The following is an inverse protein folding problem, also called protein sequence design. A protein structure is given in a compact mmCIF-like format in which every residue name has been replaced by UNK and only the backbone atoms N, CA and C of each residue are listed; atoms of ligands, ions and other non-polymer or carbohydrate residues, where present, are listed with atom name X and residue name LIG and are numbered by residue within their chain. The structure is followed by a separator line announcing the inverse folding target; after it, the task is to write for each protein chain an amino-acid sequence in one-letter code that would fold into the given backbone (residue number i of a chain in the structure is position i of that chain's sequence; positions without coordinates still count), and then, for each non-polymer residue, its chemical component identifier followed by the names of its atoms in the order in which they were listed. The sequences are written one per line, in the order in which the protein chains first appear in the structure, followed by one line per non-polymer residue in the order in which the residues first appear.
data_IF_066348115894
#
_entry.id   IF_066348115894
#
_cell.length_a   1.000
_cell.length_b   1.000
_cell.length_c   1.000
_cell.angle_alpha   90.00
_cell.angle_beta   90.00
_cell.angle_gamma   90.00
#
_symmetry.space_group_name_H-M   'P 1'
#
loop_
_entity.id
_entity.type
_entity.pdbx_description
1 polymer ?
#
# COMPACT_ATOMS: atom_id res chain seq x y z
N UNK A 1 14.15 3.95 42.41
CA UNK A 1 13.91 2.31 42.11
C UNK A 1 12.77 2.27 41.54
N UNK A 2 12.86 2.36 40.02
CA UNK A 2 12.51 2.24 38.99
C UNK A 2 12.48 0.92 38.20
N UNK A 3 11.93 0.39 38.45
CA UNK A 3 12.50 -0.98 37.73
C UNK A 3 12.25 -1.10 36.15
N UNK A 4 13.05 -1.11 35.57
CA UNK A 4 12.56 -0.94 33.68
C UNK A 4 12.05 -2.45 33.66
N UNK A 5 10.31 -2.14 32.87
CA UNK A 5 9.22 -3.42 32.88
C UNK A 5 9.44 -3.24 31.35
N UNK A 6 10.10 -4.63 30.65
CA UNK A 6 9.84 -4.60 29.01
C UNK A 6 8.52 -5.83 28.97
N UNK A 7 7.83 -5.34 27.92
CA UNK A 7 6.89 -6.16 27.39
C UNK A 7 6.70 -7.14 26.66
N UNK A 8 7.12 -8.55 26.20
CA UNK A 8 7.69 -9.30 25.72
C UNK A 8 5.97 -10.68 25.47
N UNK A 9 5.95 -10.35 24.13
CA UNK A 9 4.56 -10.39 23.17
C UNK A 9 5.61 -12.07 22.70
N UNK A 10 4.73 -13.41 22.45
CA UNK A 10 5.33 -14.90 21.90
C UNK A 10 4.18 -15.48 21.85
N UNK A 11 4.42 -15.88 20.35
CA UNK A 11 2.96 -17.62 20.26
C UNK A 11 2.44 -18.12 21.36
N UNK A 12 3.47 -17.88 22.59
CA UNK A 12 2.58 -18.69 23.79
C UNK A 12 1.80 -17.90 24.41
N UNK A 13 1.39 -16.75 24.23
CA UNK A 13 1.02 -15.66 25.28
C UNK A 13 2.08 -14.10 25.46
N UNK A 14 1.75 -13.53 26.60
CA UNK A 14 3.00 -12.30 27.13
C UNK A 14 3.47 -12.33 28.44
N UNK A 15 4.13 -11.87 29.04
CA UNK A 15 4.72 -11.73 30.16
C UNK A 15 5.81 -10.73 29.84
N UNK A 16 5.54 -9.69 31.22
CA UNK A 16 6.72 -8.65 31.75
C UNK A 16 8.18 -8.84 32.11
N UNK A 17 9.46 -8.72 31.43
CA UNK A 17 10.44 -9.02 31.87
C UNK A 17 10.95 -8.04 32.77
N UNK A 18 11.22 -8.08 34.00
CA UNK A 18 11.55 -6.90 35.00
C UNK A 18 12.86 -6.71 35.49
N UNK A 19 13.14 -5.39 34.72
CA UNK A 19 14.61 -5.49 35.41
C UNK A 19 15.38 -4.10 36.49
N UNK A 20 16.16 -4.99 37.66
CA UNK A 20 16.08 -3.81 38.50
C UNK A 20 17.32 -2.85 38.05
N UNK A 21 17.18 -1.57 39.28
CA UNK A 21 18.16 -0.94 38.64
C UNK A 21 20.06 -0.85 38.52
N UNK A 22 19.75 -2.49 39.59
CA UNK A 22 21.04 -3.06 40.03
C UNK A 22 21.28 -4.61 39.11
N UNK A 23 22.58 -4.14 38.15
CA UNK A 23 22.91 -5.13 37.16
C UNK A 23 22.84 -6.64 38.11
N UNK A 24 23.43 -6.36 39.17
CA UNK A 24 23.97 -8.07 40.32
C UNK A 24 22.33 -8.66 40.30
N UNK A 25 21.40 -7.67 40.42
CA UNK A 25 20.16 -8.52 40.91
C UNK A 25 19.58 -9.31 39.52
N UNK A 26 19.33 -10.76 39.68
CA UNK A 26 18.63 -11.56 38.34
C UNK A 26 17.48 -10.71 37.93
N UNK A 27 16.68 -10.83 36.06
CA UNK A 27 16.11 -10.44 35.97
C UNK A 27 15.16 -11.16 36.49
N UNK A 28 13.76 -10.85 36.69
CA UNK A 28 12.66 -11.29 36.95
C UNK A 28 11.49 -11.17 35.94
N UNK A 29 10.96 -12.62 35.67
CA UNK A 29 9.59 -12.71 34.75
C UNK A 29 8.40 -12.94 35.58
N UNK A 30 7.25 -12.23 35.07
CA UNK A 30 5.82 -11.70 35.54
C UNK A 30 5.13 -11.82 34.31
N UNK A 31 3.55 -12.90 34.47
CA UNK A 31 2.77 -12.81 33.12
C UNK A 31 2.63 -14.35 32.93
N UNK A 32 2.25 -14.81 31.94
CA UNK A 32 2.11 -16.20 31.37
C UNK A 32 3.11 -17.30 31.76
N UNK A 33 2.83 -18.24 32.24
CA UNK A 33 3.88 -19.41 32.36
C UNK A 33 4.50 -20.17 30.94
N UNK A 34 3.57 -20.04 30.51
CA UNK A 34 3.42 -20.85 29.04
C UNK A 34 4.19 -19.55 27.95
N UNK A 35 4.27 -18.28 27.92
CA UNK A 35 5.03 -17.27 27.17
C UNK A 35 6.45 -17.85 27.88
N UNK A 36 7.01 -17.17 29.62
CA UNK A 36 8.08 -17.66 30.14
C UNK A 36 8.57 -18.08 29.34
N UNK A 37 8.31 -19.86 29.49
CA UNK A 37 9.06 -21.22 29.02
C UNK A 37 9.03 -21.15 27.49
N UNK A 38 8.40 -21.05 26.98
CA UNK A 38 8.69 -20.75 25.50
C UNK A 38 9.77 -19.59 25.29
N UNK A 39 9.61 -18.64 25.28
CA UNK A 39 10.83 -17.90 26.03
C UNK A 39 11.88 -18.47 26.41
N UNK A 40 11.95 -18.90 27.30
CA UNK A 40 13.63 -19.18 27.65
C UNK A 40 13.94 -20.71 26.68
N UNK A 41 13.15 -21.65 26.37
CA UNK A 41 13.19 -22.65 25.68
C UNK A 41 13.63 -22.05 24.37
N UNK A 42 13.23 -20.91 23.09
CA UNK A 42 13.80 -20.84 22.69
C UNK A 42 14.93 -20.04 22.58
N UNK A 43 15.35 -19.29 23.42
CA UNK A 43 16.56 -18.73 23.98
C UNK A 43 17.82 -19.80 23.96
N UNK A 44 17.29 -20.99 24.97
CA UNK A 44 18.41 -22.21 24.93
C UNK A 44 18.65 -22.68 23.57
N UNK A 45 17.23 -22.92 22.98
CA UNK A 45 17.44 -24.13 21.85
C UNK A 45 18.33 -23.25 20.36
N UNK A 46 18.22 -22.04 20.19
CA UNK A 46 18.75 -21.03 19.62
C UNK A 46 20.29 -20.62 19.19
N UNK A 47 20.97 -20.88 20.77
CA UNK A 47 21.86 -20.26 21.15
C UNK A 47 22.16 -19.06 20.59
N UNK A 48 21.08 -18.06 21.08
CA UNK A 48 21.07 -16.63 20.70
C UNK A 48 22.60 -16.01 21.05
N UNK A 49 23.77 -15.21 20.51
CA UNK A 49 24.93 -14.87 20.72
C UNK A 49 24.14 -13.11 20.86
N UNK A 50 24.97 -12.41 22.23
CA UNK A 50 24.81 -11.69 22.24
C UNK A 50 25.56 -10.32 22.21
N UNK A 51 25.87 -9.20 22.24
CA UNK A 51 26.98 -8.21 21.69
C UNK A 51 28.20 -8.61 22.00
N UNK A 52 28.65 -9.12 22.90
CA UNK A 52 30.08 -9.78 22.92
C UNK A 52 30.45 -11.40 22.57
N UNK A 53 29.43 -11.70 21.54
CA UNK A 53 29.51 -13.50 20.82
C UNK A 53 29.47 -14.25 22.29
N UNK A 54 29.06 -14.14 23.25
CA UNK A 54 28.95 -14.79 24.81
C UNK A 54 27.06 -15.63 24.32
N UNK A 55 26.97 -16.80 24.22
CA UNK A 55 25.15 -17.08 24.47
C UNK A 55 24.71 -16.63 25.67
N UNK A 56 23.31 -16.27 25.36
CA UNK A 56 22.57 -15.60 26.33
C UNK A 56 22.12 -16.46 26.87
N UNK A 57 21.73 -16.29 28.16
CA UNK A 57 21.37 -16.94 29.34
C UNK A 57 19.66 -16.09 29.70
N UNK A 58 19.11 -16.76 30.02
CA UNK A 58 17.71 -16.30 30.12
C UNK A 58 17.81 -15.86 31.33
N UNK A 59 18.43 -16.42 32.49
CA UNK A 59 18.36 -15.59 33.99
C UNK A 59 19.50 -14.23 34.04
N UNK A 60 20.50 -14.33 32.89
CA UNK A 60 21.44 -12.95 32.80
C UNK A 60 21.16 -12.73 31.23
N UNK A 61 20.11 -11.93 31.18
CA UNK A 61 20.14 -11.00 30.08
C UNK A 61 19.92 -9.71 30.81
N UNK A 62 20.64 -8.52 29.80
CA UNK A 62 20.76 -7.45 30.56
C UNK A 62 19.17 -7.00 29.39
N UNK A 63 19.02 -5.72 29.30
CA UNK A 63 18.07 -4.70 28.55
C UNK A 63 17.98 -5.02 27.00
N UNK A 64 19.61 -4.49 26.90
CA UNK A 64 19.68 -4.00 25.24
C UNK A 64 20.16 -5.85 24.50
N UNK A 65 20.63 -6.82 25.63
CA UNK A 65 20.68 -8.50 25.39
C UNK A 65 18.74 -8.94 24.75
N UNK A 66 18.31 -8.43 25.68
CA UNK A 66 16.63 -9.31 25.59
C UNK A 66 16.50 -7.72 24.58
N UNK A 67 16.41 -6.70 23.97
CA UNK A 67 16.01 -5.98 22.86
C UNK A 67 16.52 -6.04 21.44
N UNK A 68 17.55 -6.44 21.99
CA UNK A 68 18.70 -6.00 20.60
C UNK A 68 18.67 -7.49 20.14
N UNK A 69 18.55 -9.13 20.68
CA UNK A 69 19.14 -10.06 20.24
C UNK A 69 18.06 -10.78 20.25
N UNK A 70 16.72 -10.72 21.18
CA UNK A 70 15.84 -11.57 21.27
C UNK A 70 14.81 -11.84 20.34
N UNK A 71 14.88 -10.49 19.54
CA UNK A 71 13.14 -10.79 18.55
C UNK A 71 14.40 -11.15 17.24
N UNK A 72 15.25 -12.14 16.38
CA UNK A 72 15.03 -12.00 14.75
C UNK A 72 13.42 -11.90 14.67
N UNK A 73 14.20 -11.40 13.25
CA UNK A 73 12.88 -12.08 12.00
C UNK A 73 12.72 -13.44 12.27
N UNK A 74 10.86 -14.19 12.41
CA UNK A 74 10.87 -15.50 12.57
C UNK A 74 10.86 -16.08 13.37
N UNK A 75 11.38 -15.57 15.19
CA UNK A 75 11.26 -15.85 16.18
C UNK A 75 9.77 -16.28 16.73
N UNK A 76 8.38 -15.09 16.59
CA UNK A 76 7.39 -14.90 16.87
C UNK A 76 7.17 -14.33 18.34
N UNK A 77 8.72 -13.40 18.56
CA UNK A 77 8.97 -12.94 19.86
C UNK A 77 9.50 -11.63 19.72
N UNK A 78 8.29 -10.51 20.19
CA UNK A 78 8.65 -8.95 19.72
C UNK A 78 8.41 -8.72 21.43
N UNK A 79 9.69 -7.59 21.41
CA UNK A 79 10.05 -7.23 22.80
C UNK A 79 9.61 -5.55 22.54
N UNK A 80 8.83 -5.20 23.65
CA UNK A 80 8.69 -3.65 23.83
C UNK A 80 8.69 -3.23 24.84
N UNK A 81 9.87 -1.84 24.74
CA UNK A 81 11.08 -1.73 25.88
C UNK A 81 9.84 -0.28 26.39
N UNK A 82 10.03 0.08 27.59
CA UNK A 82 9.67 0.93 27.99
C UNK A 82 10.23 2.22 27.66
N UNK A 83 9.05 3.75 27.31
CA UNK A 83 8.98 4.56 26.36
C UNK A 83 10.58 5.32 26.78
N UNK A 84 10.95 5.41 27.78
CA UNK A 84 12.48 5.94 27.73
C UNK A 84 13.88 5.17 27.36
N UNK A 85 13.51 3.43 27.25
CA UNK A 85 14.66 3.18 26.83
C UNK A 85 14.57 2.98 25.32
N UNK A 86 12.97 2.68 24.83
CA UNK A 86 12.49 3.10 23.27
C UNK A 86 13.52 4.17 22.51
N UNK A 87 13.53 5.75 23.31
CA UNK A 87 13.71 7.21 22.98
C UNK A 87 15.41 6.57 23.04
N UNK A 88 16.26 5.80 24.05
CA UNK A 88 17.42 5.69 24.20
C UNK A 88 18.16 5.03 22.36
N UNK A 89 17.16 3.83 22.32
CA UNK A 89 17.75 3.13 21.32
C UNK A 89 17.42 3.88 20.01
N UNK A 90 16.03 4.56 19.90
CA UNK A 90 16.08 5.55 18.65
C UNK A 90 17.18 6.85 18.25
N UNK A 91 17.39 7.21 19.61
CA UNK A 91 18.59 8.20 19.71
C UNK A 91 20.22 7.73 19.30
N UNK A 92 20.01 6.55 19.24
CA UNK A 92 21.17 5.97 18.86
C UNK A 92 21.19 5.80 17.29
N UNK A 93 20.04 5.63 16.77
CA UNK A 93 19.88 5.49 15.31
C UNK A 93 19.96 6.93 15.01
N UNK A 94 19.55 7.80 15.46
CA UNK A 94 19.22 9.26 15.25
C UNK A 94 20.70 10.21 15.26
N UNK A 95 22.03 9.33 15.58
CA UNK A 95 22.92 10.35 15.80
C UNK A 95 23.27 11.15 14.59
N UNK A 96 22.60 11.89 13.76
CA UNK A 96 22.60 13.11 12.41
C UNK A 96 21.74 13.64 12.90
N UNK A 97 22.59 15.11 12.66
CA UNK A 97 21.59 16.22 13.44
C UNK A 97 20.60 16.60 12.58
N UNK A 98 19.27 17.13 12.55
CA UNK A 98 18.26 18.41 12.50
C UNK A 98 17.81 18.82 13.34
N UNK A 99 18.06 19.74 13.10
CA UNK A 99 17.24 21.15 14.28
C UNK A 99 15.94 21.54 14.00
N UNK A 100 15.23 21.93 15.08
CA UNK A 100 14.01 22.54 15.21
C UNK A 100 12.50 23.05 14.36
N UNK A 101 11.53 22.65 14.66
CA UNK A 101 10.65 23.66 14.25
C UNK A 101 9.85 23.45 15.65
N UNK A 102 9.29 24.36 16.23
CA UNK A 102 7.84 24.73 16.97
C UNK A 102 7.12 25.02 16.70
N UNK A 103 5.76 24.90 17.44
CA UNK A 103 4.44 25.56 17.46
C UNK A 103 3.71 26.34 16.57
N UNK A 104 2.45 26.05 16.81
CA UNK A 104 1.06 27.13 16.40
C UNK A 104 0.28 27.63 15.74
N UNK A 105 -0.70 27.54 15.55
CA UNK A 105 -1.57 28.64 16.24
C UNK A 105 -3.24 28.02 15.24
N UNK A 106 -4.53 27.81 16.01
CA UNK A 106 -5.51 27.71 16.23
C UNK A 106 -6.13 29.33 16.15
N UNK A 107 -6.99 29.69 15.66
CA UNK A 107 -8.68 29.85 15.46
C UNK A 107 -9.25 30.94 14.74
N UNK A 108 -10.42 30.61 14.86
CA UNK A 108 -11.78 32.01 14.63
C UNK A 108 -11.87 32.07 13.09
N UNK A 109 -12.85 31.30 12.45
CA UNK A 109 -14.17 31.91 11.94
C UNK A 109 -15.35 31.00 10.94
N UNK A 110 -15.70 30.29 12.24
CA UNK A 110 -17.21 30.05 11.88
C UNK A 110 -18.69 30.72 12.24
N UNK A 111 -19.18 31.34 11.26
CA UNK A 111 -20.23 31.92 12.07
C UNK A 111 -21.35 32.62 10.63
N UNK A 112 -22.27 32.09 9.92
CA UNK A 112 -22.77 32.78 9.06
C UNK A 112 -22.73 33.07 7.48
N UNK A 113 -23.28 32.15 6.62
CA UNK A 113 -24.77 32.09 6.57
C UNK A 113 -25.21 30.83 5.07
N UNK A 114 -26.35 30.40 5.85
CA UNK A 114 -26.78 29.36 4.77
C UNK A 114 -27.79 29.89 3.44
N UNK A 115 -28.08 29.46 2.62
CA UNK A 115 -28.83 29.56 1.21
C UNK A 115 -28.36 30.32 0.33
N UNK A 116 -27.41 29.65 -0.64
CA UNK A 116 -28.01 29.42 -1.92
C UNK A 116 -27.26 28.57 -2.79
N UNK A 117 -28.12 27.97 -3.44
CA UNK A 117 -28.14 27.15 -4.70
C UNK A 117 -26.87 26.23 -4.70
N UNK A 118 -26.56 24.49 -5.48
CA UNK A 118 -25.50 24.01 -5.88
C UNK A 118 -24.89 24.63 -6.78
N UNK A 119 -23.23 24.19 -6.84
CA UNK A 119 -22.65 24.87 -7.63
C UNK A 119 -21.36 26.10 -6.90
N UNK A 120 -21.87 26.15 -5.48
CA UNK A 120 -21.02 27.15 -5.16
C UNK A 120 -19.87 27.57 -3.63
N UNK A 121 -18.93 26.24 -3.65
CA UNK A 121 -18.01 26.10 -2.75
C UNK A 121 -16.73 26.20 -3.36
N UNK A 122 -16.15 27.27 -2.79
CA UNK A 122 -14.99 27.75 -3.12
C UNK A 122 -13.71 26.68 -2.23
N UNK A 123 -13.00 26.32 -2.96
CA UNK A 123 -11.88 24.87 -3.04
C UNK A 123 -11.53 25.27 -1.19
N UNK A 124 -11.67 26.38 -0.91
CA UNK A 124 -10.81 26.84 0.46
C UNK A 124 -12.08 26.60 1.49
N UNK A 125 -13.00 26.06 1.18
CA UNK A 125 -14.41 25.66 2.43
C UNK A 125 -14.14 24.23 1.97
N UNK A 126 -14.13 23.70 1.29
CA UNK A 126 -14.16 22.14 0.94
C UNK A 126 -12.84 22.00 1.84
N UNK A 127 -11.83 22.65 1.79
CA UNK A 127 -10.62 22.29 2.84
C UNK A 127 -11.06 22.73 4.48
N UNK A 128 -11.50 23.93 4.58
CA UNK A 128 -11.80 23.93 5.85
C UNK A 128 -12.74 22.81 6.35
N UNK A 129 -13.86 22.27 5.51
CA UNK A 129 -14.30 21.42 6.18
C UNK A 129 -13.53 19.91 6.26
N UNK A 130 -13.47 19.96 5.60
CA UNK A 130 -12.13 18.48 5.92
C UNK A 130 -11.42 18.65 6.81
N UNK A 131 -10.34 19.68 6.91
CA UNK A 131 -10.01 19.39 8.28
C UNK A 131 -11.23 19.84 9.59
N UNK A 132 -12.45 19.97 9.41
CA UNK A 132 -13.38 19.97 10.48
C UNK A 132 -13.63 18.74 10.98
N UNK A 133 -13.98 18.03 9.67
CA UNK A 133 -14.25 16.52 10.07
C UNK A 133 -12.76 15.79 10.85
N UNK A 134 -11.71 16.03 10.09
CA UNK A 134 -10.27 16.11 10.66
C UNK A 134 -10.52 16.20 12.44
N UNK A 135 -10.70 17.04 12.77
CA UNK A 135 -10.64 17.63 14.15
C UNK A 135 -11.99 16.57 14.63
N UNK A 136 -13.32 16.99 14.49
CA UNK A 136 -13.98 15.83 14.85
C UNK A 136 -13.42 14.17 14.89
N UNK A 137 -13.10 13.76 13.64
CA UNK A 137 -12.48 12.11 13.94
C UNK A 137 -12.03 12.15 15.57
N UNK A 138 -10.60 12.92 15.13
CA UNK A 138 -9.48 12.71 16.63
C UNK A 138 -10.57 13.04 18.10
N UNK A 139 -11.57 13.97 17.88
CA UNK A 139 -11.79 14.31 19.25
C UNK A 139 -12.85 13.16 19.26
N UNK A 140 -13.77 12.40 18.39
CA UNK A 140 -14.67 11.21 18.54
C UNK A 140 -13.89 10.33 19.52
N UNK A 141 -12.85 9.79 19.46
CA UNK A 141 -11.96 8.90 19.77
C UNK A 141 -11.82 9.40 22.08
N UNK A 142 -11.75 10.74 21.92
CA UNK A 142 -11.77 10.84 23.30
C UNK A 142 -12.93 10.79 24.20
N UNK A 143 -13.88 11.41 23.22
CA UNK A 143 -15.71 11.76 23.85
C UNK A 143 -15.86 10.51 24.85
N UNK A 144 -16.25 10.78 26.14
CA UNK A 144 -17.03 9.14 26.94
C UNK A 144 -18.79 9.17 26.49
N UNK A 145 -19.17 10.47 26.38
CA UNK A 145 -20.75 10.52 26.62
C UNK A 145 -21.39 10.23 24.49
N UNK A 146 -22.28 9.38 24.87
CA UNK A 146 -23.22 9.12 23.51
C UNK A 146 -23.87 9.75 23.06
N UNK A 147 -24.22 11.11 23.73
CA UNK A 147 -24.91 12.12 23.32
C UNK A 147 -24.18 13.31 22.04
N UNK A 148 -22.94 13.37 22.90
CA UNK A 148 -22.10 14.29 22.48
C UNK A 148 -21.02 13.30 20.66
N UNK A 149 -20.90 11.98 20.89
CA UNK A 149 -20.85 11.28 19.64
C UNK A 149 -21.60 11.48 18.60
N UNK A 150 -23.22 11.61 18.95
CA UNK A 150 -24.25 11.85 18.30
C UNK A 150 -24.27 12.92 17.39
N UNK A 151 -23.89 13.93 17.96
CA UNK A 151 -24.01 15.78 17.73
C UNK A 151 -22.65 15.62 16.63
N UNK A 152 -21.75 15.05 17.29
CA UNK A 152 -20.42 14.92 16.36
C UNK A 152 -21.02 14.27 15.27
N UNK A 153 -21.13 12.89 15.04
CA UNK A 153 -21.86 12.31 13.90
C UNK A 153 -22.74 12.70 12.76
N UNK A 154 -23.53 13.50 13.68
CA UNK A 154 -24.77 14.81 12.77
C UNK A 154 -24.30 15.32 12.05
N UNK A 155 -23.13 16.08 12.80
CA UNK A 155 -21.87 17.60 12.25
C UNK A 155 -21.08 16.95 11.04
N UNK A 156 -20.71 15.79 11.24
CA UNK A 156 -19.92 15.11 9.87
C UNK A 156 -21.06 14.88 8.58
N UNK A 157 -22.04 14.09 9.20
CA UNK A 157 -23.00 14.37 7.44
C UNK A 157 -23.13 15.56 7.68
N UNK A 158 -23.46 16.13 8.22
CA UNK A 158 -23.75 18.02 7.93
C UNK A 158 -22.96 18.58 6.86
N UNK A 159 -21.48 18.06 7.24
CA UNK A 159 -20.44 18.56 6.53
C UNK A 159 -20.12 17.44 5.51
N UNK A 160 -20.16 16.43 5.22
CA UNK A 160 -20.37 15.86 4.47
C UNK A 160 -21.59 15.91 3.02
N UNK A 161 -22.85 16.15 3.49
CA UNK A 161 -23.30 16.92 2.52
C UNK A 161 -23.32 18.19 2.41
N UNK A 162 -22.61 18.71 2.90
CA UNK A 162 -22.39 20.06 2.38
C UNK A 162 -21.22 20.37 1.33
N UNK A 163 -19.94 19.18 1.84
CA UNK A 163 -19.12 19.01 0.20
C UNK A 163 -19.46 18.20 -0.97
N UNK A 164 -20.71 18.54 -1.50
CA UNK A 164 -20.85 17.49 -2.17
C UNK A 164 -20.82 16.09 -2.32
N UNK A 165 -20.15 15.47 -1.33
CA UNK A 165 -20.12 14.19 -1.41
C UNK A 165 -21.39 13.67 -0.49
N UNK A 166 -22.69 13.68 -1.15
CA UNK A 166 -23.75 13.05 -1.53
C UNK A 166 -23.92 11.91 -1.21
N UNK A 167 -23.91 10.77 -0.55
CA UNK A 167 -23.50 9.43 -1.08
C UNK A 167 -23.62 8.93 -1.98
N UNK A 168 -22.37 8.32 -2.70
CA UNK A 168 -21.77 8.07 -4.01
C UNK A 168 -22.55 6.59 -4.35
N UNK A 169 -23.55 6.36 -3.90
CA UNK A 169 -24.34 5.09 -4.13
C UNK A 169 -26.03 5.24 -4.01
N UNK A 170 -26.43 6.58 -4.73
CA UNK A 170 -28.08 6.37 -5.23
C UNK A 170 -29.30 6.32 -3.85
N UNK A 171 -28.83 6.97 -2.21
CA UNK A 171 -29.60 6.44 -1.36
C UNK A 171 -30.26 8.02 -0.88
N UNK A 172 -31.63 7.78 -0.55
CA UNK A 172 -33.01 8.82 -0.47
C UNK A 172 -32.10 9.22 1.08
N UNK A 173 -32.99 10.81 1.32
CA UNK A 173 -32.73 11.69 2.69
C UNK A 173 -33.15 10.84 3.43
N UNK A 174 -33.03 9.27 4.47
CA UNK A 174 -33.25 8.34 5.16
C UNK A 174 -32.27 7.27 4.95
N UNK A 175 -31.52 8.08 4.09
CA UNK A 175 -30.32 6.56 3.52
C UNK A 175 -30.53 5.52 3.47
N UNK A 176 -31.58 5.08 2.50
CA UNK A 176 -32.19 3.69 1.92
C UNK A 176 -31.90 3.95 0.46
N UNK A 177 -31.93 2.78 -0.25
CA UNK A 177 -31.13 2.69 -1.75
C UNK A 177 -32.86 3.11 -2.42
N UNK A 178 -32.63 2.81 -3.63
CA UNK A 178 -33.91 3.07 -4.18
C UNK A 178 -34.31 1.93 -4.66
N UNK A 179 -34.46 1.12 -3.48
CA UNK A 179 -35.96 -0.22 -3.27
C UNK A 179 -36.54 -0.18 -1.70
N UNK A 180 -35.83 1.41 -1.19
CA UNK A 180 -36.38 1.33 -0.10
C UNK A 180 -35.64 0.42 1.21
N UNK A 181 -34.34 0.05 0.62
CA UNK A 181 -33.44 -1.00 1.49
C UNK A 181 -32.60 -0.25 1.96
N UNK A 182 -32.29 -0.31 3.70
CA UNK A 182 -31.07 0.36 4.29
C UNK A 182 -29.90 -0.63 3.80
N UNK A 183 -28.51 0.20 3.27
CA UNK A 183 -27.42 -0.39 3.16
C UNK A 183 -26.93 -0.51 4.06
N UNK A 184 -25.90 -1.38 4.46
CA UNK A 184 -25.15 -1.69 5.31
C UNK A 184 -24.34 -2.83 5.30
N UNK A 185 -22.96 -3.21 5.94
CA UNK A 185 -22.05 -4.17 6.34
C UNK A 185 -23.04 -5.41 7.22
N UNK A 186 -22.56 -6.23 7.10
CA UNK A 186 -22.73 -7.59 7.57
C UNK A 186 -21.98 -7.21 8.92
N UNK A 187 -20.57 -6.73 9.53
CA UNK A 187 -20.04 -6.19 10.62
C UNK A 187 -20.88 -5.52 11.46
N UNK A 188 -21.69 -4.10 10.37
CA UNK A 188 -22.45 -3.18 10.95
C UNK A 188 -23.80 -3.82 11.73
N UNK A 189 -24.50 -4.70 10.80
CA UNK A 189 -25.81 -5.52 11.20
C UNK A 189 -25.34 -6.24 12.08
N UNK A 190 -24.27 -6.43 12.33
CA UNK A 190 -23.99 -8.37 13.67
C UNK A 190 -24.00 -7.46 14.77
N UNK A 191 -23.40 -5.72 14.81
CA UNK A 191 -23.04 -4.91 16.07
C UNK A 191 -24.66 -4.58 16.57
N UNK A 192 -25.85 -4.42 15.74
CA UNK A 192 -27.75 -4.23 15.63
C UNK A 192 -27.32 -5.85 17.19
N UNK A 193 -28.18 -5.38 18.39
CA UNK A 193 -28.66 -5.55 19.03
C UNK A 193 -29.83 -6.65 18.65
N UNK A 194 -30.06 -7.66 19.50
CA UNK A 194 -31.31 -8.62 18.85
C UNK A 194 -32.36 -8.31 18.82
N UNK A 195 -32.46 -7.20 19.80
CA UNK A 195 -34.31 -7.03 19.86
C UNK A 195 -34.44 -6.14 18.56
N UNK A 196 -33.54 -5.05 17.97
CA UNK A 196 -33.62 -4.18 17.06
C UNK A 196 -33.32 -4.87 15.83
N UNK A 197 -33.75 -6.37 15.60
CA UNK A 197 -33.04 -6.75 14.39
C UNK A 197 -33.66 -7.83 14.30
N UNK A 198 -34.48 -8.49 12.68
CA UNK A 198 -35.20 -9.40 12.65
C UNK A 198 -35.30 -9.64 11.23
N UNK A 199 -35.97 -10.48 10.91
CA UNK A 199 -36.18 -11.23 9.66
C UNK A 199 -37.28 -11.23 8.99
N UNK A 200 -38.30 -10.60 7.95
CA UNK A 200 -39.36 -11.08 7.33
C UNK A 200 -39.72 -12.45 6.62
N UNK A 201 -40.76 -12.72 6.26
CA UNK A 201 -41.30 -14.21 6.02
C UNK A 201 -40.33 -14.54 4.94
N UNK A 202 -40.29 -13.98 3.81
CA UNK A 202 -39.16 -14.05 2.65
C UNK A 202 -37.88 -13.99 2.63
N UNK A 203 -37.49 -13.96 4.25
CA UNK A 203 -35.72 -13.79 4.32
C UNK A 203 -35.41 -12.63 4.62
N UNK A 204 -35.63 -11.62 3.84
CA UNK A 204 -35.20 -10.42 4.00
C UNK A 204 -35.02 -9.65 5.75
N UNK A 205 -33.90 -9.43 5.99
CA UNK A 205 -33.44 -8.94 6.86
C UNK A 205 -33.57 -7.35 7.42
N UNK A 206 -33.76 -7.24 8.46
CA UNK A 206 -34.71 -6.19 8.80
C UNK A 206 -34.03 -5.30 10.19
N UNK A 207 -34.23 -3.93 10.15
CA UNK A 207 -33.65 -3.78 11.78
C UNK A 207 -34.65 -2.67 12.01
N UNK A 208 -34.39 -1.78 13.12
CA UNK A 208 -35.23 -0.68 14.06
C UNK A 208 -34.33 0.48 13.17
N UNK A 209 -35.15 1.96 12.49
CA UNK A 209 -34.36 2.64 12.03
C UNK A 209 -35.44 4.15 12.45
N UNK A 210 -35.10 5.07 12.68
CA UNK A 210 -35.36 6.29 13.03
C UNK A 210 -35.56 6.95 11.50
N UNK A 211 -36.81 7.01 10.86
CA UNK A 211 -37.33 7.94 9.93
C UNK A 211 -38.30 8.84 10.17
N UNK A 212 -38.01 10.21 10.01
CA UNK A 212 -38.41 11.33 10.46
C UNK A 212 -39.05 11.26 11.63
N UNK A 213 -38.88 10.73 12.56
CA UNK A 213 -38.84 10.93 13.97
C UNK A 213 -39.61 9.92 14.57
N UNK A 214 -40.04 8.82 14.19
CA UNK A 214 -40.46 7.71 14.30
C UNK A 214 -39.52 6.40 14.04
N UNK A 215 -39.96 5.55 15.02
CA UNK A 215 -39.24 4.03 15.31
C UNK A 215 -39.88 3.54 13.99
N UNK A 216 -39.26 2.88 13.08
CA UNK A 216 -39.79 2.00 11.91
C UNK A 216 -39.04 0.67 11.90
N UNK A 217 -39.46 -0.29 11.35
CA UNK A 217 -38.89 -1.38 10.94
C UNK A 217 -38.39 -0.94 9.29
N UNK A 218 -37.71 -1.32 8.75
CA UNK A 218 -37.29 -0.82 7.46
C UNK A 218 -36.09 -2.41 7.05
N UNK A 219 -36.30 -2.70 5.93
CA UNK A 219 -35.49 -3.42 5.56
C UNK A 219 -34.19 -3.67 4.96
N UNK A 220 -33.34 -4.11 5.38
CA UNK A 220 -31.84 -4.18 5.47
C UNK A 220 -31.40 -4.88 3.96
N UNK A 221 -30.11 -4.08 3.43
CA UNK A 221 -29.50 -4.75 2.14
C UNK A 221 -28.07 -4.58 2.84
N UNK A 222 -27.55 -6.29 2.88
CA UNK A 222 -26.02 -6.38 3.39
C UNK A 222 -24.84 -5.81 2.14
N UNK A 223 -24.35 -4.34 2.49
CA UNK A 223 -23.96 -4.31 1.24
C UNK A 223 -22.25 -4.92 1.82
N UNK A 224 -21.84 -5.41 0.30
CA UNK A 224 -20.34 -6.08 0.84
C UNK A 224 -20.46 -7.62 1.10
N UNK A 225 -21.34 -8.22 1.27
CA UNK A 225 -21.76 -9.44 1.01
C UNK A 225 -22.19 -9.41 -0.56
N UNK A 226 -21.15 -10.25 -1.44
CA UNK A 226 -21.29 -10.83 -2.71
C UNK A 226 -23.41 -11.86 -2.39
N UNK A 227 -23.77 -11.39 -2.76
CA UNK A 227 -25.06 -11.96 -2.85
C UNK A 227 -24.41 -13.40 -3.75
N UNK A 228 -24.50 -14.71 -2.37
CA UNK A 228 -24.67 -15.86 -2.87
C UNK A 228 -25.72 -16.17 -3.84
N UNK A 229 -26.66 -15.92 -4.80
CA UNK A 229 -27.30 -16.18 -5.45
C UNK A 229 -26.76 -18.00 -6.33
N UNK A 230 -28.06 -18.72 -6.44
CA UNK A 230 -27.10 -20.04 -6.82
C UNK A 230 -26.53 -20.03 -7.82
N UNK A 231 -25.28 -20.71 -7.29
CA UNK A 231 -24.10 -21.50 -8.00
C UNK A 231 -23.87 -21.31 -9.34
N UNK A 232 -23.44 -20.14 -9.99
CA UNK A 232 -22.98 -20.61 -11.19
C UNK A 232 -21.43 -20.83 -10.71
N UNK A 233 -21.25 -22.15 -11.57
CA UNK A 233 -19.84 -23.01 -10.80
C UNK A 233 -18.95 -22.18 -11.02
N UNK A 234 -18.32 -21.79 -9.76
CA UNK A 234 -17.04 -21.64 -9.68
C UNK A 234 -16.04 -21.32 -10.20
N UNK A 235 -15.44 -20.47 -10.87
CA UNK A 235 -14.23 -20.89 -11.37
C UNK A 235 -13.06 -21.68 -10.86
N UNK A 236 -12.29 -22.73 -11.43
CA UNK A 236 -11.99 -23.23 -10.23
C UNK A 236 -10.63 -22.71 -9.57
N UNK A 237 -10.65 -22.61 -7.74
CA UNK A 237 -9.92 -22.31 -7.07
C UNK A 237 -8.46 -23.05 -7.10
N UNK A 238 -7.28 -22.64 -7.42
CA UNK A 238 -6.11 -23.06 -7.32
C UNK A 238 -6.21 -24.03 -6.13
N UNK A 239 -5.65 -25.37 -6.16
CA UNK A 239 -5.40 -26.31 -5.22
C UNK A 239 -4.09 -26.79 -4.90
N UNK A 240 -4.19 -27.44 -3.85
CA UNK A 240 -2.68 -27.66 -3.64
C UNK A 240 -1.91 -28.93 -4.77
N UNK A 241 -2.94 -29.52 -5.49
CA UNK A 241 -2.66 -30.73 -6.26
C UNK A 241 -2.45 -29.88 -7.70
N UNK A 242 -3.09 -28.48 -7.99
CA UNK A 242 -2.58 -27.81 -9.31
C UNK A 242 -1.28 -27.42 -8.98
N UNK A 243 -0.65 -27.01 -7.38
CA UNK A 243 0.24 -26.36 -7.14
C UNK A 243 1.59 -27.42 -7.32
N UNK A 244 1.37 -28.71 -7.02
CA UNK A 244 2.22 -29.87 -7.13
C UNK A 244 2.36 -30.50 -8.47
N UNK A 245 1.43 -30.10 -9.57
CA UNK A 245 1.72 -30.48 -10.81
C UNK A 245 2.60 -29.19 -11.39
N UNK A 246 2.91 -27.93 -11.30
CA UNK A 246 3.49 -27.25 -11.73
C UNK A 246 4.67 -27.20 -10.93
N UNK A 247 4.87 -27.42 -9.41
CA UNK A 247 6.47 -27.64 -8.75
C UNK A 247 7.61 -28.30 -9.58
N UNK A 248 7.96 -29.20 -10.19
CA UNK A 248 8.41 -29.90 -11.23
C UNK A 248 9.01 -28.62 -11.86
N UNK A 249 8.56 -27.61 -12.87
CA UNK A 249 8.53 -26.48 -13.76
C UNK A 249 9.78 -25.65 -13.07
N UNK A 250 8.89 -25.12 -11.56
CA UNK A 250 9.35 -23.67 -10.53
C UNK A 250 10.35 -24.47 -10.30
N UNK A 251 10.83 -25.41 -9.77
CA UNK A 251 12.12 -25.78 -8.53
C UNK A 251 13.30 -25.43 -9.92
N UNK A 252 13.17 -25.30 -11.24
CA UNK A 252 14.25 -25.12 -12.08
C UNK A 252 14.14 -23.87 -12.19
N UNK A 253 13.47 -22.76 -11.73
CA UNK A 253 13.68 -21.19 -12.05
C UNK A 253 13.52 -20.41 -10.35
N UNK A 254 13.00 -21.11 -9.11
CA UNK A 254 13.24 -20.50 -8.53
C UNK A 254 13.83 -21.80 -7.17
N UNK A 255 14.54 -20.42 -6.36
CA UNK A 255 15.40 -21.26 -5.40
C UNK A 255 15.22 -22.06 -3.99
N UNK A 256 15.88 -22.85 -4.16
CA UNK A 256 15.20 -23.81 -2.63
C UNK A 256 15.13 -23.14 -1.51
N UNK A 257 15.76 -22.21 -1.24
CA UNK A 257 15.32 -21.32 0.33
C UNK A 257 13.87 -20.75 -0.36
N UNK A 258 13.96 -19.80 -1.16
CA UNK A 258 12.33 -19.11 -1.42
C UNK A 258 11.61 -20.41 -1.78
N UNK A 259 11.57 -21.00 -2.20
CA UNK A 259 10.46 -22.27 -2.17
C UNK A 259 9.83 -22.54 -1.22
N UNK A 260 10.86 -23.04 0.09
CA UNK A 260 10.41 -23.26 1.54
C UNK A 260 9.85 -22.58 2.13
N UNK A 261 10.47 -21.14 2.07
CA UNK A 261 9.75 -19.74 2.33
C UNK A 261 8.13 -19.95 2.13
N UNK A 262 7.63 -19.92 0.87
CA UNK A 262 6.51 -20.05 0.08
C UNK A 262 5.60 -20.93 0.48
N UNK A 263 6.82 -22.76 0.43
CA UNK A 263 5.65 -23.54 1.09
C UNK A 263 5.22 -23.45 2.52
N UNK A 264 6.19 -22.71 3.04
CA UNK A 264 5.54 -22.37 4.63
C UNK A 264 4.14 -21.58 4.84
N UNK A 265 3.89 -20.41 3.92
CA UNK A 265 3.10 -19.10 3.31
C UNK A 265 2.17 -20.29 2.43
N UNK A 266 2.14 -21.20 1.89
CA UNK A 266 0.97 -21.65 1.35
C UNK A 266 -0.10 -22.55 2.80
N UNK A 267 0.64 -22.56 3.75
CA UNK A 267 -0.08 -23.19 5.08
C UNK A 267 -0.57 -22.11 5.93
N UNK A 268 -0.57 -21.31 5.76
CA UNK A 268 -0.82 -19.54 6.37
C UNK A 268 -2.25 -19.10 5.72
N UNK A 269 -2.70 -17.98 6.29
CA UNK A 269 -3.66 -17.06 5.86
C UNK A 269 -3.87 -16.53 4.34
N UNK A 270 -2.50 -16.21 4.39
CA UNK A 270 -2.11 -16.09 2.81
C UNK A 270 -2.00 -17.11 1.62
N UNK A 271 -2.33 -18.44 2.25
CA UNK A 271 -2.09 -19.91 1.94
C UNK A 271 -3.06 -19.85 0.26
N UNK A 272 -3.85 -18.95 0.32
CA UNK A 272 -4.33 -18.70 -1.38
C UNK A 272 -4.01 -17.94 -2.43
N UNK A 273 -3.05 -16.70 -2.02
CA UNK A 273 -2.62 -16.17 -2.72
C UNK A 273 -1.32 -17.00 -3.33
N UNK A 274 -0.51 -17.24 -2.36
CA UNK A 274 0.86 -18.32 -3.03
C UNK A 274 0.21 -19.58 -3.71
N UNK A 275 -0.82 -19.99 -3.49
CA UNK A 275 -0.79 -21.72 -4.46
C UNK A 275 -1.29 -20.60 -6.18
N UNK A 276 -2.32 -19.13 -6.15
CA UNK A 276 -2.38 -18.77 -7.14
C UNK A 276 -1.35 -17.82 -8.10
N UNK A 277 -0.11 -17.34 -7.33
CA UNK A 277 0.73 -16.96 -7.58
C UNK A 277 1.36 -17.90 -8.08
N UNK A 278 2.07 -19.16 -7.44
CA UNK A 278 2.73 -19.95 -8.47
C UNK A 278 2.07 -20.57 -9.41
N UNK A 279 1.22 -20.47 -9.53
CA UNK A 279 0.23 -20.76 -11.22
C UNK A 279 0.59 -20.00 -11.83
N UNK A 280 0.51 -18.41 -11.66
CA UNK A 280 0.65 -17.44 -12.68
C UNK A 280 2.09 -17.35 -13.32
N UNK A 281 3.11 -17.57 -12.34
CA UNK A 281 4.21 -17.45 -12.70
C UNK A 281 4.42 -18.65 -13.32
N UNK A 282 3.98 -20.11 -12.91
CA UNK A 282 4.03 -20.81 -13.69
C UNK A 282 3.58 -21.29 -15.32
N UNK A 283 2.69 -20.44 -15.45
CA UNK A 283 2.00 -19.94 -16.73
C UNK A 283 2.94 -18.80 -17.45
N UNK A 284 3.59 -18.07 -16.67
CA UNK A 284 4.29 -16.74 -17.13
C UNK A 284 5.69 -17.95 -18.02
N UNK A 285 6.86 -18.60 -17.05
CA UNK A 285 7.20 -19.31 -17.48
C UNK A 285 6.72 -20.15 -18.68
N UNK A 286 6.02 -20.84 -18.88
CA UNK A 286 5.10 -21.53 -19.64
C UNK A 286 5.31 -21.17 -21.57
N UNK A 287 4.46 -19.52 -21.37
CA UNK A 287 3.96 -18.75 -22.24
C UNK A 287 5.29 -17.71 -22.31
N UNK A 288 6.44 -17.66 -21.77
CA UNK A 288 7.48 -16.71 -22.22
C UNK A 288 7.94 -16.67 -23.39
N UNK A 289 9.01 -16.09 -23.80
CA UNK A 289 9.79 -16.39 -25.19
C UNK A 289 10.85 -17.83 -24.99
N UNK A 290 11.27 -18.09 -26.01
CA UNK A 290 12.12 -18.81 -25.93
C UNK A 290 13.38 -18.29 -26.82
N UNK A 291 14.65 -18.67 -26.40
CA UNK A 291 15.87 -17.97 -26.80
C UNK A 291 15.69 -17.82 -28.34
N UNK A 292 15.87 -16.63 -28.83
CA UNK A 292 15.85 -16.25 -30.44
C UNK A 292 14.50 -15.62 -30.55
N UNK A 293 13.63 -15.50 -30.28
CA UNK A 293 11.86 -15.76 -30.29
C UNK A 293 11.83 -14.02 -30.18
N UNK A 294 12.65 -13.04 -29.40
CA UNK A 294 12.59 -11.64 -29.01
C UNK A 294 14.12 -10.67 -29.84
N UNK A 295 14.77 -11.88 -31.00
CA UNK A 295 15.75 -10.99 -31.46
C UNK A 295 16.00 -10.47 -32.64
N UNK A 296 16.26 -9.21 -32.34
CA UNK A 296 16.18 -7.63 -33.11
C UNK A 296 15.19 -7.02 -32.25
N UNK A 297 14.77 -7.18 -31.37
CA UNK A 297 13.44 -6.50 -30.49
C UNK A 297 14.02 -5.06 -29.93
N UNK A 298 15.88 -5.52 -29.32
CA UNK A 298 16.32 -4.83 -28.17
C UNK A 298 15.76 -4.28 -27.81
N UNK A 299 15.76 -2.73 -27.15
CA UNK A 299 14.92 -2.27 -25.75
C UNK A 299 13.58 -2.30 -25.86
N UNK A 300 13.31 -2.77 -26.72
CA UNK A 300 11.75 -3.63 -27.07
C UNK A 300 11.35 -4.40 -26.27
N UNK A 301 12.36 -5.41 -26.36
CA UNK A 301 12.05 -6.84 -25.86
C UNK A 301 11.60 -6.57 -24.17
N UNK A 302 10.49 -7.23 -24.13
CA UNK A 302 9.55 -7.28 -22.77
C UNK A 302 10.53 -8.75 -22.11
N UNK A 303 11.01 -8.03 -20.83
CA UNK A 303 11.59 -8.88 -19.60
C UNK A 303 10.50 -9.47 -19.00
N UNK A 304 10.31 -10.71 -18.66
CA UNK A 304 8.98 -11.66 -18.32
C UNK A 304 9.33 -12.49 -16.76
N UNK A 305 10.88 -12.52 -16.29
CA UNK A 305 11.23 -12.68 -14.47
C UNK A 305 12.43 -11.79 -14.32
N UNK A 306 12.26 -11.39 -13.21
CA UNK A 306 13.04 -10.15 -12.70
C UNK A 306 13.21 -11.45 -11.49
N UNK A 307 14.81 -10.95 -11.23
CA UNK A 307 15.33 -12.01 -9.93
C UNK A 307 16.27 -10.90 -9.64
N UNK A 308 16.68 -11.25 -8.09
CA UNK A 308 17.14 -9.61 -6.96
C UNK A 308 18.24 -10.59 -6.35
N UNK A 309 19.04 -9.79 -5.72
CA UNK A 309 19.64 -9.86 -4.69
C UNK A 309 20.82 -8.94 -3.91
N UNK A 310 20.25 -8.16 -2.96
CA UNK A 310 21.15 -7.07 -2.82
C UNK A 310 21.47 -5.99 -3.79
N UNK A 311 21.99 -5.56 -4.20
CA UNK A 311 22.07 -4.37 -5.12
C UNK A 311 22.32 -5.12 -6.62
N UNK A 312 21.67 -6.15 -6.86
CA UNK A 312 22.00 -6.79 -8.40
C UNK A 312 20.39 -6.80 -8.30
N UNK A 313 20.15 -6.84 -10.25
CA UNK A 313 19.03 -7.26 -10.70
C UNK A 313 19.44 -8.04 -11.99
N UNK A 314 18.67 -9.14 -11.98
CA UNK A 314 18.37 -9.98 -13.95
C UNK A 314 17.28 -10.27 -14.01
N UNK A 315 16.83 -9.78 -15.27
CA UNK A 315 15.75 -9.24 -15.90
C UNK A 315 16.22 -10.64 -16.96
N UNK A 316 14.65 -11.14 -16.88
CA UNK A 316 15.01 -12.47 -18.18
C UNK A 316 13.69 -12.29 -19.53
N UNK A 317 14.33 -12.23 -20.41
CA UNK A 317 13.56 -11.85 -22.04
C UNK A 317 12.96 -12.99 -22.01
N UNK A 318 14.07 -14.25 -22.10
CA UNK A 318 13.80 -15.50 -22.78
C UNK A 318 14.50 -16.94 -22.44
N UNK A 319 13.54 -17.50 -22.45
CA UNK A 319 13.84 -18.31 -21.50
C UNK A 319 14.45 -19.73 -22.07
N UNK A 320 15.58 -21.16 -21.75
CA UNK A 320 16.04 -22.34 -22.77
C UNK A 320 14.92 -22.39 -23.77
N UNK A 321 15.83 -22.73 -25.01
CA UNK A 321 14.89 -22.86 -26.12
C UNK A 321 14.81 -24.48 -25.93
N UNK A 322 15.73 -25.15 -25.13
CA UNK A 322 15.67 -26.91 -24.72
C UNK A 322 14.75 -26.94 -23.60
N UNK A 323 14.68 -28.28 -23.07
CA UNK A 323 14.20 -29.14 -22.45
C UNK A 323 14.80 -28.74 -21.43
N UNK A 324 15.70 -28.88 -20.71
CA UNK A 324 16.49 -28.89 -19.62
C UNK A 324 16.60 -26.90 -19.44
N UNK A 325 16.20 -26.42 -18.40
CA UNK A 325 16.15 -25.22 -18.09
C UNK A 325 17.51 -24.35 -17.05
N UNK A 326 18.54 -24.77 -17.90
CA UNK A 326 20.26 -24.47 -17.62
C UNK A 326 20.68 -22.72 -17.58
N UNK A 327 20.17 -22.30 -19.19
CA UNK A 327 20.39 -20.95 -19.46
C UNK A 327 19.40 -19.76 -19.85
N UNK A 328 19.11 -18.86 -19.67
CA UNK A 328 18.27 -17.63 -20.09
C UNK A 328 18.67 -16.79 -20.87
N UNK A 329 17.69 -16.23 -21.49
CA UNK A 329 18.42 -15.09 -22.05
C UNK A 329 17.81 -13.46 -21.55
N UNK A 330 18.76 -12.36 -21.20
CA UNK A 330 18.41 -11.02 -20.44
C UNK A 330 19.17 -10.52 -20.28
N UNK A 331 19.40 -9.33 -19.39
CA UNK A 331 19.92 -8.69 -18.61
C UNK A 331 20.33 -8.34 -17.22
N UNK A 332 21.76 -8.39 -17.08
CA UNK A 332 22.17 -8.36 -15.69
C UNK A 332 22.66 -7.23 -15.53
N UNK A 333 22.46 -6.74 -14.15
CA UNK A 333 22.28 -5.20 -14.12
C UNK A 333 23.21 -5.35 -12.10
N UNK A 334 24.30 -5.70 -12.26
CA UNK A 334 24.69 -6.31 -10.81
C UNK A 334 25.09 -5.12 -9.92
N UNK A 335 25.53 -4.20 -10.64
CA UNK A 335 26.40 -2.71 -10.13
C UNK A 335 25.16 -1.45 -10.12
N UNK A 336 24.34 -1.72 -11.25
CA UNK A 336 23.05 -0.75 -11.52
C UNK A 336 24.11 0.32 -12.04
N UNK A 337 24.82 0.38 -12.97
CA UNK A 337 25.31 0.81 -14.05
C UNK A 337 25.23 0.63 -15.26
N UNK A 338 23.57 0.11 -15.70
CA UNK A 338 23.04 -0.22 -16.70
C UNK A 338 23.06 -1.33 -17.48
N UNK A 339 23.78 -2.64 -16.75
CA UNK A 339 23.53 -3.65 -16.79
C UNK A 339 24.11 -4.64 -18.65
N UNK A 340 24.73 -5.35 -18.39
CA UNK A 340 25.06 -6.50 -19.91
C UNK A 340 23.87 -7.18 -19.89
N UNK A 341 23.60 -7.44 -21.45
CA UNK A 341 22.75 -8.33 -22.08
C UNK A 341 23.70 -9.78 -21.99
N UNK A 342 22.68 -10.89 -22.25
CA UNK A 342 23.63 -11.81 -22.60
C UNK A 342 23.00 -13.08 -21.76
N UNK A 343 23.74 -14.00 -21.56
CA UNK A 343 22.79 -15.53 -21.23
C UNK A 343 23.47 -15.91 -20.02
N UNK A 344 22.21 -15.71 -18.90
CA UNK A 344 22.41 -15.80 -17.80
C UNK A 344 21.90 -17.59 -17.53
N UNK A 345 22.83 -17.72 -16.25
CA UNK A 345 22.68 -19.58 -16.17
C UNK A 345 21.91 -19.41 -14.55
N UNK A 346 20.85 -19.30 -15.04
CA UNK A 346 19.64 -19.77 -13.95
C UNK A 346 19.81 -20.80 -13.34
N UNK A 347 20.10 -21.84 -13.05
CA UNK A 347 20.65 -22.51 -12.00
C UNK A 347 21.63 -22.08 -11.51
N UNK A 348 22.75 -20.91 -11.74
CA UNK A 348 23.63 -20.89 -10.97
C UNK A 348 23.35 -19.84 -9.86
N UNK A 349 22.66 -18.48 -10.14
CA UNK A 349 22.00 -17.67 -9.78
C UNK A 349 21.33 -18.48 -8.54
N UNK A 350 20.04 -19.16 -8.95
CA UNK A 350 18.96 -19.30 -7.95
C UNK A 350 20.12 -20.38 -6.78
N UNK A 351 21.14 -21.27 -7.22
CA UNK A 351 22.00 -22.21 -5.75
C UNK A 351 22.68 -21.26 -5.17
N UNK A 352 22.85 -19.75 -5.92
CA UNK A 352 23.62 -18.57 -5.04
C UNK A 352 22.64 -17.69 -4.14
N UNK A 353 21.51 -18.39 -4.27
CA UNK A 353 20.48 -17.70 -3.38
C UNK A 353 20.09 -16.40 -3.87
N UNK A 354 20.05 -15.99 -5.36
CA UNK A 354 19.53 -14.67 -5.81
C UNK A 354 17.51 -15.17 -6.18
N UNK A 355 16.94 -14.49 -5.51
CA UNK A 355 15.27 -14.80 -5.38
C UNK A 355 14.62 -13.97 -6.67
N UNK A 356 13.46 -15.09 -7.08
CA UNK A 356 12.47 -14.48 -8.25
C UNK A 356 11.68 -13.30 -7.52
N UNK A 357 11.58 -11.96 -7.77
CA UNK A 357 10.69 -11.08 -7.67
C UNK A 357 8.83 -11.89 -7.95
N UNK A 358 8.06 -12.10 -7.12
CA UNK A 358 6.88 -12.44 -7.22
C UNK A 358 5.99 -11.21 -7.53
N UNK A 359 6.45 -9.79 -7.36
CA UNK A 359 5.85 -8.40 -7.57
C UNK A 359 6.26 -8.09 -8.87
N UNK A 360 7.01 -8.65 -9.69
CA UNK A 360 7.40 -8.71 -11.09
C UNK A 360 5.83 -8.16 -11.89
N UNK A 361 6.22 -7.47 -12.87
CA UNK A 361 5.35 -6.75 -13.84
C UNK A 361 5.57 -7.23 -15.04
N UNK A 362 5.57 -8.14 -16.51
CA UNK A 362 6.39 -7.88 -17.49
C UNK A 362 6.13 -6.21 -18.13
N UNK A 363 8.03 -5.90 -18.64
CA UNK A 363 7.71 -4.43 -19.02
C UNK A 363 9.33 -4.52 -20.08
N UNK A 364 9.40 -3.61 -20.89
CA UNK A 364 10.47 -3.37 -22.09
C UNK A 364 11.87 -3.53 -21.42
N UNK A 365 12.88 -4.01 -21.99
CA UNK A 365 14.23 -3.27 -21.73
C UNK A 365 13.98 -2.14 -21.44
N UNK A 366 13.59 -1.14 -22.49
CA UNK A 366 14.02 0.65 -22.40
C UNK A 366 12.85 1.31 -21.23
N UNK A 367 11.78 -0.06 -20.76
CA UNK A 367 11.46 1.00 -19.38
C UNK A 367 12.34 0.46 -18.24
N UNK A 368 12.84 -0.65 -18.01
CA UNK A 368 13.95 -1.08 -16.93
C UNK A 368 14.79 0.14 -16.96
N UNK A 369 16.20 0.19 -17.99
CA UNK A 369 17.03 1.18 -18.28
C UNK A 369 16.51 2.52 -18.63
N UNK A 370 15.62 3.42 -18.23
CA UNK A 370 15.15 4.21 -18.46
C UNK A 370 15.02 5.44 -19.48
N UNK A 371 15.28 4.35 -20.77
CA UNK A 371 15.31 5.09 -22.01
C UNK A 371 14.35 5.02 -23.30
N UNK A 372 13.07 4.53 -22.23
CA UNK A 372 11.85 5.11 -23.03
C UNK A 372 10.89 6.45 -22.79
N UNK A 373 12.15 7.42 -22.40
CA UNK A 373 11.86 8.32 -21.97
C UNK A 373 11.96 9.93 -23.35
N UNK A 374 11.72 8.96 -24.45
CA UNK A 374 11.88 9.89 -25.90
C UNK A 374 11.04 8.84 -27.19
N UNK A 375 10.05 10.02 -27.34
CA UNK A 375 9.28 9.36 -28.61
C UNK A 375 8.07 8.55 -28.45
N UNK A 376 6.95 8.63 -27.57
CA UNK A 376 5.78 8.17 -27.98
C UNK A 376 4.88 9.25 -28.40
N UNK A 377 4.78 9.83 -29.48
CA UNK A 377 3.85 10.23 -29.91
C UNK A 377 3.58 9.82 -31.81
N UNK A 378 2.62 9.35 -32.03
CA UNK A 378 2.18 9.10 -33.47
C UNK A 378 2.50 7.87 -33.56
N UNK A 379 1.17 6.85 -33.94
CA UNK A 379 1.08 5.18 -34.73
C UNK A 379 0.69 5.25 -35.85
N UNK A 380 1.12 4.52 -36.82
CA UNK A 380 0.47 3.36 -38.02
C UNK A 380 0.33 4.15 -39.57
N UNK A 381 1.27 3.20 -40.47
CA UNK A 381 0.85 2.55 -41.69
C UNK A 381 1.70 3.25 -42.77
N UNK A 382 2.60 2.26 -43.54
CA UNK A 382 2.95 1.93 -43.99
C UNK A 382 2.13 2.97 -45.82
N UNK A 383 3.30 3.18 -46.42
CA UNK A 383 2.99 3.48 -47.89
C UNK A 383 4.56 3.95 -48.55
N UNK A 384 4.73 2.69 -49.33
CA UNK A 384 5.99 3.14 -50.58
C UNK A 384 6.49 4.10 -51.57
N UNK A 385 7.14 4.11 -51.92
CA UNK A 385 7.41 5.23 -52.92
C UNK A 385 8.25 6.39 -53.19
N UNK A 386 9.26 6.29 -53.54
CA UNK A 386 10.45 7.24 -54.22
C UNK A 386 10.11 8.60 -54.57
N UNK A 387 11.43 9.14 -54.30
CA UNK A 387 12.13 10.36 -55.36
C UNK A 387 11.41 11.12 -56.18
N UNK A 388 11.18 12.39 -55.66
CA UNK A 388 12.16 13.55 -56.40
C UNK A 388 12.16 14.65 -55.88
N UNK A 389 13.34 15.54 -56.54
CA UNK A 389 13.99 16.98 -56.08
C UNK A 389 12.81 17.65 -56.67
N UNK A 390 12.88 19.04 -55.80
CA UNK A 390 13.10 20.14 -56.17
C UNK A 390 12.37 21.46 -54.91
N UNK A 391 13.12 22.26 -54.91
CA UNK A 391 13.40 23.61 -53.80
C UNK A 391 13.45 24.57 -54.77
N UNK A 392 13.38 25.86 -54.31
CA UNK A 392 12.79 26.76 -53.17
C UNK A 392 11.43 27.17 -53.61
N UNK A 393 10.32 27.88 -52.63
CA UNK A 393 9.95 29.44 -52.19
C UNK A 393 9.49 29.51 -50.73
N UNK A 394 11.05 30.45 -50.35
CA UNK A 394 10.12 31.29 -49.86
C UNK A 394 8.70 31.61 -49.45
N UNK A 395 8.35 31.32 -48.32
CA UNK A 395 7.53 32.44 -47.74
C UNK A 395 7.86 32.23 -45.84
N UNK A 396 8.59 33.37 -45.14
CA UNK A 396 8.87 33.72 -43.95
C UNK A 396 6.88 33.43 -43.25
N UNK A 397 7.29 32.60 -42.69
CA UNK A 397 6.10 32.59 -41.48
C UNK A 397 6.87 33.21 -39.77
N UNK A 398 7.52 33.84 -39.14
CA UNK A 398 7.99 34.50 -37.89
C UNK A 398 6.91 33.23 -37.18
N UNK A 399 7.75 33.22 -36.12
CA UNK A 399 6.70 32.19 -34.51
C UNK A 399 5.96 33.93 -34.39
N UNK A 400 4.71 33.24 -34.44
CA UNK A 400 3.23 34.04 -33.98
C UNK A 400 3.46 33.61 -31.58
N UNK A 401 3.43 35.36 -31.10
CA UNK A 401 3.74 35.25 -29.89
C UNK A 401 2.75 34.37 -28.78
N UNK A 402 3.51 32.70 -28.27
CA UNK A 402 2.76 32.30 -27.10
C UNK A 402 2.76 33.55 -25.99
N UNK A 403 1.63 33.91 -25.88
CA UNK A 403 1.03 34.84 -24.64
C UNK A 403 1.98 34.28 -23.39
N UNK A 404 2.01 35.21 -22.27
CA UNK A 404 3.09 34.95 -21.42
C UNK A 404 2.34 34.01 -19.63
N UNK A 405 1.22 34.32 -20.48
CA UNK A 405 -0.07 33.04 -19.95
C UNK A 405 0.06 31.52 -20.39
N UNK A 406 0.73 31.09 -21.38
CA UNK A 406 0.54 29.94 -22.39
C UNK A 406 1.71 29.66 -21.67
N UNK A 407 2.84 29.86 -21.34
CA UNK A 407 4.09 29.51 -20.89
C UNK A 407 3.90 29.28 -19.30
N UNK A 408 3.18 30.17 -18.56
CA UNK A 408 3.13 29.73 -17.19
C UNK A 408 2.48 28.53 -16.94
N UNK A 409 0.85 28.36 -17.68
CA UNK A 409 0.13 27.45 -17.29
C UNK A 409 0.72 26.17 -17.84
N UNK A 410 1.46 26.19 -18.44
CA UNK A 410 2.83 24.66 -19.70
C UNK A 410 3.59 24.32 -17.98
N UNK A 411 3.87 25.56 -17.23
CA UNK A 411 5.23 25.21 -16.38
C UNK A 411 4.15 24.00 -15.01
N UNK A 412 3.18 25.06 -14.75
CA UNK A 412 2.12 24.48 -13.77
C UNK A 412 1.78 23.09 -14.21
N UNK A 413 1.57 22.68 -15.06
CA UNK A 413 0.85 21.69 -15.50
C UNK A 413 1.77 20.55 -15.17
N UNK A 414 3.34 21.03 -15.71
CA UNK A 414 4.25 20.01 -15.55
C UNK A 414 4.55 20.18 -14.28
N UNK A 415 4.50 20.52 -13.31
CA UNK A 415 4.60 20.89 -11.84
C UNK A 415 3.54 19.29 -11.20
N UNK A 416 2.27 19.84 -11.41
CA UNK A 416 1.22 19.09 -11.24
C UNK A 416 1.35 17.80 -11.72
N UNK A 417 1.72 16.96 -12.93
CA UNK A 417 1.92 15.67 -13.52
C UNK A 417 3.23 15.51 -12.65
N UNK A 418 4.24 15.85 -12.21
CA UNK A 418 5.33 15.60 -11.82
C UNK A 418 5.31 15.40 -10.15
N UNK A 419 4.04 15.84 -9.69
CA UNK A 419 3.28 15.85 -8.53
C UNK A 419 2.52 14.73 -8.49
N UNK A 420 2.00 14.31 -9.36
CA UNK A 420 1.26 13.02 -9.47
C UNK A 420 1.63 11.47 -8.96
N UNK A 421 3.08 11.68 -9.31
CA UNK A 421 4.60 10.14 -9.18
C UNK A 421 4.62 10.43 -7.47
N UNK A 422 4.59 11.27 -6.71
CA UNK A 422 4.90 11.27 -5.46
C UNK A 422 4.29 10.16 -4.49
N UNK A 423 4.57 9.34 -3.85
CA UNK A 423 3.88 8.11 -3.11
C UNK A 423 3.89 8.59 -1.86
N UNK A 424 5.01 9.59 -1.23
CA UNK A 424 4.97 10.18 0.31
C UNK A 424 3.53 10.92 0.52
N UNK A 425 2.45 11.04 1.04
CA UNK A 425 1.06 11.40 1.25
C UNK A 425 1.57 12.98 2.20
N UNK A 426 2.86 13.01 3.23
CA UNK A 426 3.10 14.50 3.44
C UNK A 426 3.88 15.52 2.14
N UNK A 427 4.22 15.10 1.81
CA UNK A 427 4.96 15.44 1.14
C UNK A 427 4.52 15.73 0.01
N UNK A 428 3.46 14.88 -0.77
CA UNK A 428 2.59 15.51 -1.82
C UNK A 428 1.65 16.67 -1.04
N UNK A 429 1.02 16.17 -0.05
CA UNK A 429 0.29 17.83 0.61
C UNK A 429 0.95 18.62 0.76
N UNK A 430 2.23 19.14 1.02
CA UNK A 430 2.75 20.09 1.18
C UNK A 430 3.23 21.03 -0.21
N UNK A 431 3.59 19.46 -1.15
CA UNK A 431 3.64 20.52 -2.46
C UNK A 431 2.40 20.93 -3.54
N UNK A 432 1.82 20.28 -3.32
CA UNK A 432 0.12 20.47 -3.59
C UNK A 432 -0.20 22.08 -3.46
N UNK A 433 -0.03 22.23 -1.78
CA UNK A 433 -0.46 23.47 -1.14
C UNK A 433 0.48 24.34 -1.60
N UNK A 434 1.56 24.46 -1.91
CA UNK A 434 2.86 25.34 -2.65
C UNK A 434 2.35 25.62 -3.93
N UNK A 435 1.84 24.61 -5.14
CA UNK A 435 1.77 24.85 -6.03
C UNK A 435 0.15 25.41 -6.12
N UNK A 436 -1.19 25.15 -5.30
CA UNK A 436 -1.68 25.76 -5.16
C UNK A 436 -2.10 26.95 -4.96
N UNK A 437 -1.13 27.67 -4.25
CA UNK A 437 -1.06 28.71 -3.47
C UNK A 437 -0.31 29.92 -5.08
N UNK A 438 0.71 29.12 -5.83
CA UNK A 438 1.01 30.05 -6.85
C UNK A 438 0.52 29.94 -8.13
N UNK A 439 -0.66 28.79 -8.20
CA UNK A 439 -1.59 29.17 -9.54
C UNK A 439 -2.56 29.79 -8.79
N UNK A 440 -3.02 30.38 -7.62
CA UNK A 440 -4.01 31.30 -7.45
C UNK A 440 -3.23 33.12 -7.68
N UNK A 441 -1.85 33.11 -7.10
CA UNK A 441 -1.58 34.07 -7.26
C UNK A 441 -1.57 34.40 -8.71
N UNK A 442 -1.05 33.63 -9.95
CA UNK A 442 -0.99 33.76 -11.48
C UNK A 442 -2.28 34.09 -11.64
N UNK A 443 -3.56 33.82 -11.05
CA UNK A 443 -4.63 34.44 -11.60
C UNK A 443 -5.36 33.06 -11.95
N UNK A 444 -5.09 31.76 -12.35
CA UNK A 444 -4.58 30.70 -13.31
C UNK A 444 -5.75 29.61 -12.59
N UNK A 445 -6.24 29.75 -11.57
CA UNK A 445 -7.26 28.82 -10.76
C UNK A 445 -8.17 28.17 -12.00
N UNK A 446 -9.13 29.29 -12.84
CA UNK A 446 -10.57 28.15 -13.75
C UNK A 446 -9.49 27.86 -15.06
N UNK A 447 -8.49 27.59 -15.24
CA UNK A 447 -7.82 27.89 -16.29
C UNK A 447 -7.18 26.41 -16.40
N UNK A 448 -6.80 25.73 -14.69
CA UNK A 448 -6.47 24.63 -14.41
C UNK A 448 -6.67 23.59 -13.21
N UNK A 449 -8.35 23.97 -13.12
CA UNK A 449 -9.48 23.62 -12.07
C UNK A 449 -9.17 21.71 -12.62
N UNK A 450 -9.21 21.34 -14.28
CA UNK A 450 -9.21 19.72 -14.46
C UNK A 450 -8.06 19.66 -13.78
N UNK A 451 -6.90 19.82 -13.99
CA UNK A 451 -5.16 19.09 -13.42
C UNK A 451 -5.45 19.70 -12.09
N UNK A 452 -5.78 20.52 -10.74
CA UNK A 452 -5.79 20.10 -9.52
C UNK A 452 -6.87 19.30 -9.63
N UNK A 453 -7.96 18.98 -10.11
CA UNK A 453 -8.85 17.86 -9.50
C UNK A 453 -8.50 16.45 -9.80
N UNK A 454 -7.71 16.28 -10.56
CA UNK A 454 -6.85 15.22 -11.01
C UNK A 454 -5.82 15.02 -10.11
N UNK A 455 -5.18 15.75 -9.72
CA UNK A 455 -4.12 15.92 -8.83
C UNK A 455 -4.71 15.47 -7.55
N UNK A 456 -5.84 16.35 -6.95
CA UNK A 456 -6.84 15.43 -5.66
C UNK A 456 -7.28 14.19 -5.60
N UNK A 457 -7.63 13.96 -7.02
CA UNK A 457 -7.93 12.11 -7.47
C UNK A 457 -6.80 11.30 -6.36
N UNK A 458 -5.73 11.21 -6.90
CA UNK A 458 -4.23 11.07 -6.84
C UNK A 458 -4.22 11.21 -5.09
N UNK A 459 -4.07 11.80 -4.63
CA UNK A 459 -4.28 12.36 -2.79
C UNK A 459 -5.26 11.34 -2.10
N UNK A 460 -6.43 11.36 -2.69
CA UNK A 460 -7.54 10.83 -2.37
C UNK A 460 -7.52 8.65 -2.34
N UNK A 461 -6.88 8.91 -3.22
CA UNK A 461 -6.46 7.30 -3.18
C UNK A 461 -5.33 6.95 -2.47
N UNK A 462 -4.17 7.56 -2.46
CA UNK A 462 -2.90 7.69 -1.40
C UNK A 462 -3.67 7.22 -0.14
N UNK A 463 -4.66 8.17 0.14
CA UNK A 463 -5.68 8.28 1.25
C UNK A 463 -6.39 7.15 1.85
N UNK A 464 -6.59 6.43 0.70
CA UNK A 464 -7.25 5.32 0.51
C UNK A 464 -6.35 4.01 0.88
N UNK A 465 -5.53 4.72 0.23
CA UNK A 465 -4.30 2.97 0.14
C UNK A 465 -3.80 2.57 1.66
N UNK A 466 -3.49 4.20 1.88
CA UNK A 466 -2.90 4.42 3.66
C UNK A 466 -4.15 3.48 4.28
N UNK A 467 -5.01 3.70 4.40
CA UNK A 467 -6.25 3.13 5.39
C UNK A 467 -6.13 1.89 4.92
N UNK A 468 -5.79 1.07 4.18
CA UNK A 468 -6.25 -0.51 3.81
C UNK A 468 -4.71 -0.96 3.74
N UNK A 469 -3.93 -0.28 3.87
CA UNK A 469 -2.58 -0.77 4.74
C UNK A 469 -2.00 -1.07 5.86
N UNK A 470 -3.05 -0.24 6.67
CA UNK A 470 -2.91 -0.88 8.15
C UNK A 470 -3.83 -2.18 8.61
N UNK A 471 -3.51 -2.93 8.03
CA UNK A 471 -3.71 -4.22 8.96
C UNK A 471 -2.82 -5.27 9.47
#
# INVERSE_FOLDING_TARGET
MTNSVYKVLTPAGQFDAIFAEDEDIPIEYSGDELAICFFKDWLFINQISGSQGYLLDSDKLTPADLYGFCQPLNSGIEVIPPFDDFMSYTQEDIAMPRDELDSAIISDEVKNTADLTFDGISGMDKIKLIKEVGSIRVNLKTVQSGIEKLKMVKRIKEIRDALGVGSSGGLDNNGLDADGMWPMTRAEYDKIHSDFKGTLPDRTLTALKLINGATTVVPVKITGEQQKDPEPEGEPQTTVADVNNVMPLLKNFIGAAQLAAVGSLIRGEEGQFFKDKLIEIANEIKTMPKTYDQDGMGDKAIAYLHYFKGSGDWYITEKDMEDDQIQAFGLADIFGDGGELGYINIEEIIQHGVELDFHWTPKTLGQIRGTDSKDETQGTQAGDESSEINDPAETTETPEDASPEDSAKSGFISELESLKAETDIIRFNERLDEIAARVEQAGLMEALDIELNDTADVLTALLSAAESGGK
#
